data_IF_505166397081
#
_entry.id   IF_505166397081
#
_cell.length_a   1.000
_cell.length_b   1.000
_cell.length_c   1.000
_cell.angle_alpha   90.00
_cell.angle_beta   90.00
_cell.angle_gamma   90.00
#
_symmetry.space_group_name_H-M   'P 1'
#
loop_
_entity.id
_entity.type
_entity.pdbx_description
1 polymer ?
#
# COMPACT_ATOMS: atom_id res chain seq x y z
N UNK A 1 13.40 -4.73 -17.33
CA UNK A 1 12.39 -4.28 -15.80
C UNK A 1 11.58 -5.16 -15.28
N UNK A 2 11.32 -5.69 -14.59
CA UNK A 2 10.57 -6.39 -14.07
C UNK A 2 9.26 -5.44 -13.54
N UNK A 3 8.25 -4.76 -14.09
CA UNK A 3 7.68 -4.06 -14.11
C UNK A 3 6.26 -4.55 -13.06
N UNK A 4 6.77 -4.86 -11.76
CA UNK A 4 5.98 -5.63 -10.83
C UNK A 4 4.93 -4.82 -10.34
N UNK A 5 4.03 -5.48 -11.04
CA UNK A 5 2.23 -4.77 -11.04
C UNK A 5 1.57 -4.74 -9.45
N UNK A 6 2.31 -5.52 -8.62
CA UNK A 6 1.86 -5.51 -6.95
C UNK A 6 2.91 -4.19 -6.44
N UNK A 7 3.30 -3.70 -6.94
CA UNK A 7 4.62 -2.80 -5.84
C UNK A 7 3.76 -1.55 -5.74
N UNK A 8 2.85 -0.97 -5.50
CA UNK A 8 2.64 -0.29 -5.01
C UNK A 8 2.10 -0.09 -3.30
N UNK A 9 2.13 1.34 -2.94
CA UNK A 9 1.51 1.46 -1.21
C UNK A 9 0.57 0.92 -0.86
N UNK A 10 -0.31 0.66 -2.33
CA UNK A 10 -1.84 0.55 -2.03
C UNK A 10 -2.10 -0.43 -1.59
N UNK A 11 -1.29 -1.79 -2.09
CA UNK A 11 -1.09 -2.91 -1.10
C UNK A 11 -0.18 -3.67 -0.18
N UNK A 12 0.10 -2.26 0.16
CA UNK A 12 0.93 -2.57 1.79
C UNK A 12 0.25 -2.85 2.48
N UNK A 13 0.77 -3.76 3.66
CA UNK A 13 0.06 -3.32 4.73
C UNK A 13 0.07 -2.13 6.02
N UNK A 14 0.87 -1.47 5.69
CA UNK A 14 1.31 -0.29 6.23
C UNK A 14 0.45 1.00 5.48
N UNK A 15 -0.42 1.01 4.07
CA UNK A 15 -0.99 2.00 3.73
C UNK A 15 -2.83 2.03 4.45
N UNK A 16 -2.29 3.28 5.46
CA UNK A 16 -3.51 3.49 5.77
C UNK A 16 -4.60 4.81 5.13
N UNK A 17 -5.89 4.48 5.66
CA UNK A 17 -6.78 5.56 4.52
C UNK A 17 -7.47 5.66 6.09
N UNK A 18 -7.57 6.82 6.74
CA UNK A 18 -8.26 7.50 7.92
C UNK A 18 -9.27 8.79 6.88
N UNK A 19 -10.63 8.74 7.31
CA UNK A 19 -11.53 9.52 7.58
C UNK A 19 -11.54 10.52 8.73
N UNK A 20 -11.38 11.78 8.56
CA UNK A 20 -11.75 12.89 9.20
C UNK A 20 -12.89 13.58 9.74
N UNK A 21 -12.84 13.88 10.79
CA UNK A 21 -14.49 14.15 11.45
C UNK A 21 -15.56 15.22 10.20
N UNK A 22 -14.20 15.93 9.67
CA UNK A 22 -14.32 17.07 8.93
C UNK A 22 -14.27 16.30 7.41
N UNK A 23 -14.79 15.16 7.10
CA UNK A 23 -15.30 14.32 6.15
C UNK A 23 -13.56 14.04 4.73
N UNK A 24 -12.55 15.13 5.39
CA UNK A 24 -11.27 14.63 4.67
C UNK A 24 -10.67 13.44 5.03
N UNK A 25 -10.02 12.69 3.87
CA UNK A 25 -9.51 12.00 4.04
C UNK A 25 -7.96 11.76 4.27
N UNK A 26 -7.24 11.48 4.93
CA UNK A 26 -6.06 11.45 5.19
C UNK A 26 -5.41 9.92 4.63
N UNK A 27 -4.39 9.86 3.87
CA UNK A 27 -3.62 8.82 3.41
C UNK A 27 -2.24 8.65 3.76
N UNK A 28 -2.20 7.81 4.64
CA UNK A 28 -0.77 7.95 4.87
C UNK A 28 0.42 6.40 5.03
N UNK A 29 0.94 6.30 5.28
CA UNK A 29 2.16 5.05 5.91
C UNK A 29 2.11 4.84 7.04
N UNK A 30 1.55 4.12 7.74
CA UNK A 30 1.17 4.23 9.11
C UNK A 30 3.06 3.52 9.64
N UNK A 31 3.97 3.22 9.11
CA UNK A 31 5.34 2.46 9.26
C UNK A 31 5.90 3.84 9.00
N UNK A 32 5.88 5.17 8.55
CA UNK A 32 6.87 6.47 8.22
C UNK A 32 6.19 6.75 8.82
N UNK A 33 4.35 7.23 9.24
CA UNK A 33 4.41 8.54 9.57
C UNK A 33 3.97 9.56 8.76
N UNK A 34 4.21 9.60 7.33
CA UNK A 34 4.05 10.11 6.04
C UNK A 34 2.82 10.32 5.38
N UNK A 35 2.56 11.05 4.93
CA UNK A 35 1.50 10.82 4.16
C UNK A 35 1.82 10.60 2.59
N UNK A 36 0.72 9.40 2.01
CA UNK A 36 1.12 8.62 0.91
C UNK A 36 0.22 8.25 -0.10
N UNK A 37 0.18 8.55 -1.50
CA UNK A 37 -0.14 8.06 -2.35
C UNK A 37 -0.20 6.40 -2.95
N UNK A 38 -1.61 6.26 -2.80
CA UNK A 38 -1.99 4.61 -3.68
C UNK A 38 -0.97 4.41 -4.68
N UNK A 39 -0.62 5.15 -5.71
CA UNK A 39 0.37 4.63 -6.59
C UNK A 39 1.63 4.88 -6.53
N UNK A 40 2.13 5.46 -5.49
CA UNK A 40 3.45 5.45 -4.81
C UNK A 40 4.12 3.78 -4.57
N UNK A 41 5.51 3.49 -5.05
CA UNK A 41 6.31 2.38 -4.95
C UNK A 41 7.55 2.72 -3.78
N UNK A 42 7.34 2.23 -2.82
CA UNK A 42 8.54 2.25 -1.63
C UNK A 42 9.18 1.37 -1.66
N UNK A 43 10.60 1.17 -1.42
CA UNK A 43 11.43 -0.33 -1.18
C UNK A 43 11.10 -1.07 0.05
N UNK A 44 9.99 -0.17 0.85
CA UNK A 44 9.90 -0.84 2.23
C UNK A 44 8.51 -1.64 1.81
N UNK A 45 8.00 -1.69 0.75
CA UNK A 45 6.63 -2.59 0.54
C UNK A 45 6.21 -3.86 1.17
N UNK A 46 5.33 -3.95 1.41
CA UNK A 46 5.02 -5.26 2.62
C UNK A 46 3.86 -5.84 2.29
N UNK A 47 3.47 -6.44 0.93
CA UNK A 47 1.92 -7.08 0.66
C UNK A 47 1.66 -7.28 1.74
N UNK A 48 0.09 -7.01 1.78
CA UNK A 48 -0.98 -8.09 2.51
C UNK A 48 -1.00 -9.21 2.17
N UNK A 49 -1.18 -9.95 3.04
CA UNK A 49 -1.51 -11.62 3.18
C UNK A 49 -2.22 -12.17 2.03
N UNK A 50 -3.29 -11.06 1.46
CA UNK A 50 -4.16 -11.56 0.40
C UNK A 50 -3.77 -11.30 -1.33
N UNK A 51 -2.85 -10.44 -1.12
CA UNK A 51 -1.57 -10.33 -2.27
C UNK A 51 -0.20 -11.13 -2.59
N UNK A 52 -0.03 -11.50 -1.47
CA UNK A 52 0.63 -12.67 -1.25
C UNK A 52 0.17 -13.91 -1.74
N UNK A 53 -1.36 -14.17 -1.27
CA UNK A 53 -2.12 -14.99 -1.76
C UNK A 53 -2.17 -15.30 -3.65
N UNK A 54 -2.49 -14.07 -3.51
CA UNK A 54 -2.96 -13.97 -5.37
C UNK A 54 -1.50 -13.53 -6.06
N UNK A 55 -0.73 -13.33 -5.73
CA UNK A 55 1.13 -13.65 -6.25
C UNK A 55 1.56 -14.79 -6.41
N UNK A 56 0.79 -15.71 -5.05
CA UNK A 56 1.38 -17.56 -5.06
C UNK A 56 0.32 -17.66 -6.47
N UNK A 57 -0.81 -17.40 -6.49
CA UNK A 57 -1.63 -18.14 -7.52
C UNK A 57 -1.43 -17.98 -9.16
N UNK A 58 -0.15 -17.32 -9.27
CA UNK A 58 0.11 -16.68 -10.61
C UNK A 58 1.23 -17.18 -11.18
N UNK A 59 1.84 -18.22 -9.88
CA UNK A 59 3.68 -18.61 -10.06
C UNK A 59 3.61 -20.03 -10.59
#
# INVERSE_FOLDING_TARGET
MTNNRYHCCATCINFRIERKESGDKRIYCKRLGFDTKSSYQFNCWDPKERVKKAMAKHS
#
